data_IF_160433296318
#
_entry.id   IF_160433296318
#
_cell.length_a   1.000
_cell.length_b   1.000
_cell.length_c   1.000
_cell.angle_alpha   90.00
_cell.angle_beta   90.00
_cell.angle_gamma   90.00
#
_symmetry.space_group_name_H-M   'P 1'
#
loop_
_entity.id
_entity.type
_entity.pdbx_description
1 polymer ?
#
# COMPACT_ATOMS: atom_id res chain seq x y z
N UNK A 1 -27.61 -1.12 -27.34
CA UNK A 1 -27.51 -2.52 -26.88
C UNK A 1 -27.67 -2.36 -24.81
N UNK A 2 -28.72 -2.47 -23.91
CA UNK A 2 -29.20 -1.89 -22.54
C UNK A 2 -27.87 -2.31 -21.46
N UNK A 3 -27.17 -2.12 -20.87
CA UNK A 3 -26.23 -1.96 -20.08
C UNK A 3 -26.96 -2.83 -18.79
N UNK A 4 -26.60 -3.45 -18.33
CA UNK A 4 -27.31 -4.41 -17.41
C UNK A 4 -26.14 -4.79 -15.84
N UNK A 5 -24.96 -5.43 -16.62
CA UNK A 5 -24.56 -6.13 -15.66
C UNK A 5 -23.27 -5.51 -15.28
N UNK A 6 -22.84 -4.71 -14.49
CA UNK A 6 -21.53 -4.02 -14.89
C UNK A 6 -20.39 -4.66 -13.78
N UNK A 7 -19.13 -4.92 -14.03
CA UNK A 7 -18.10 -5.23 -13.20
C UNK A 7 -16.97 -3.99 -12.96
N UNK A 8 -16.53 -3.94 -11.25
CA UNK A 8 -16.27 -3.26 -10.87
C UNK A 8 -15.07 -3.70 -10.36
N UNK A 9 -13.53 -2.98 -10.85
CA UNK A 9 -12.61 -3.57 -10.75
C UNK A 9 -11.77 -2.97 -9.25
N UNK A 10 -12.58 -3.18 -8.26
CA UNK A 10 -12.18 -2.68 -6.29
C UNK A 10 -13.39 -3.45 -5.37
N UNK A 11 -12.76 -3.79 -3.99
CA UNK A 11 -13.29 -4.44 -3.30
C UNK A 11 -14.69 -3.95 -3.06
N UNK A 12 -15.63 -4.64 -3.12
CA UNK A 12 -17.02 -4.75 -2.32
C UNK A 12 -16.80 -3.68 -1.33
N UNK A 13 -17.63 -2.63 -1.20
CA UNK A 13 -18.04 -1.96 0.15
C UNK A 13 -18.83 -2.64 1.04
N UNK A 14 -18.24 -2.49 2.23
CA UNK A 14 -18.63 -3.39 3.75
C UNK A 14 -20.37 -3.30 3.72
N UNK A 15 -20.79 -1.89 3.37
CA UNK A 15 -22.27 -1.72 3.13
C UNK A 15 -22.87 -0.75 2.04
N UNK A 16 -23.23 -1.86 0.65
CA UNK A 16 -23.24 -1.12 -0.84
C UNK A 16 -24.55 -0.31 -0.40
N UNK A 17 -25.65 -0.71 0.35
CA UNK A 17 -26.68 0.50 0.84
C UNK A 17 -26.45 2.08 1.05
N UNK A 18 -25.29 1.89 1.66
CA UNK A 18 -24.70 3.32 2.42
C UNK A 18 -23.70 4.32 1.49
N UNK A 19 -23.60 3.41 0.18
CA UNK A 19 -22.75 4.28 -1.04
C UNK A 19 -23.56 4.69 -2.31
N UNK A 20 -23.10 5.23 -2.77
CA UNK A 20 -23.64 5.88 -3.93
C UNK A 20 -23.97 4.39 -4.99
N UNK A 21 -23.39 3.37 -5.09
CA UNK A 21 -23.61 2.44 -5.91
C UNK A 21 -25.29 1.72 -5.39
N UNK A 22 -25.63 2.46 -4.57
CA UNK A 22 -27.17 1.84 -4.22
C UNK A 22 -27.88 2.97 -4.92
N UNK A 23 -27.98 3.99 -5.23
CA UNK A 23 -28.62 4.87 -6.20
C UNK A 23 -28.41 4.71 -7.10
N UNK A 24 -26.83 4.27 -8.31
CA UNK A 24 -27.02 3.40 -9.62
C UNK A 24 -27.65 2.86 -9.58
N UNK A 25 -27.60 1.43 -8.71
CA UNK A 25 -28.60 0.21 -9.11
C UNK A 25 -29.74 0.60 -9.21
N UNK A 26 -30.51 1.07 -8.18
CA UNK A 26 -31.99 1.72 -8.25
C UNK A 26 -32.66 2.42 -9.81
N UNK A 27 -31.56 3.60 -9.59
CA UNK A 27 -31.96 4.44 -11.17
C UNK A 27 -32.04 3.87 -11.99
N UNK A 28 -30.67 3.19 -12.70
CA UNK A 28 -30.65 2.44 -14.17
C UNK A 28 -30.98 1.06 -13.79
N UNK A 29 -31.56 0.56 -12.78
CA UNK A 29 -31.65 -0.99 -13.12
C UNK A 29 -30.63 -1.71 -13.02
N UNK A 30 -29.73 -1.61 -12.69
CA UNK A 30 -28.47 -2.40 -13.19
C UNK A 30 -27.93 -3.42 -11.85
N UNK A 31 -27.04 -4.00 -12.42
CA UNK A 31 -26.10 -5.47 -11.45
C UNK A 31 -25.08 -4.56 -11.31
N UNK A 32 -24.49 -4.30 -9.89
CA UNK A 32 -22.98 -4.26 -9.84
C UNK A 32 -22.04 -5.08 -8.90
N UNK A 33 -21.38 -5.82 -9.78
CA UNK A 33 -20.16 -6.54 -8.83
C UNK A 33 -19.13 -6.48 -8.99
N UNK A 34 -18.35 -6.57 -7.84
CA UNK A 34 -17.34 -5.67 -7.25
C UNK A 34 -15.96 -7.44 -7.47
N UNK A 35 -14.96 -7.20 -8.43
CA UNK A 35 -13.77 -7.98 -8.24
C UNK A 35 -12.45 -7.40 -7.79
N UNK A 36 -11.91 -7.74 -7.09
CA UNK A 36 -10.39 -6.99 -7.06
C UNK A 36 -9.30 -7.47 -8.37
N UNK A 37 -9.07 -7.02 -9.16
CA UNK A 37 -8.47 -7.58 -10.31
C UNK A 37 -7.19 -7.95 -10.08
N UNK A 38 -6.61 -7.52 -8.73
CA UNK A 38 -4.78 -7.66 -8.45
C UNK A 38 -5.30 -8.04 -6.55
N UNK A 39 -3.79 -8.51 -6.38
CA UNK A 39 -3.06 -9.21 -4.80
C UNK A 39 -1.91 -8.81 -4.63
N UNK A 40 -1.97 -8.59 -3.52
CA UNK A 40 -0.40 -8.17 -3.05
C UNK A 40 -0.10 -9.41 -2.66
N UNK A 41 1.37 -9.69 -2.68
CA UNK A 41 1.78 -11.06 -1.94
C UNK A 41 2.80 -10.43 -1.43
N UNK A 42 3.63 -11.20 -0.26
CA UNK A 42 4.79 -10.82 0.36
C UNK A 42 5.86 -11.58 -0.38
N UNK A 43 7.02 -10.81 -0.43
CA UNK A 43 8.30 -11.22 -0.14
C UNK A 43 8.67 -12.24 0.64
N UNK A 44 9.18 -13.50 0.40
CA UNK A 44 9.46 -14.53 1.33
C UNK A 44 10.61 -13.98 1.96
N UNK A 45 10.77 -14.20 2.90
CA UNK A 45 12.36 -13.70 4.14
C UNK A 45 13.04 -14.83 3.41
N UNK A 46 13.17 -15.62 2.94
CA UNK A 46 14.16 -16.29 1.93
C UNK A 46 14.72 -15.24 0.68
N UNK A 47 13.79 -15.23 0.31
CA UNK A 47 14.00 -14.31 -1.69
C UNK A 47 14.67 -12.63 -1.25
N UNK A 48 13.76 -12.40 0.38
CA UNK A 48 14.80 -10.99 0.89
C UNK A 48 16.08 -11.02 1.65
N UNK A 49 16.00 -12.33 2.04
CA UNK A 49 18.17 -12.37 2.61
C UNK A 49 18.27 -11.77 1.01
N UNK A 50 18.46 -12.77 -0.15
CA UNK A 50 19.38 -12.23 -1.41
C UNK A 50 19.55 -10.38 -1.36
N UNK A 51 18.54 -9.95 -1.66
CA UNK A 51 18.46 -8.68 -1.28
C UNK A 51 19.71 -8.02 -0.36
N UNK A 52 20.14 -8.50 0.23
CA UNK A 52 21.28 -8.04 1.14
C UNK A 52 21.39 -6.92 1.99
N UNK A 53 19.74 -6.36 2.38
CA UNK A 53 19.27 -5.39 2.98
C UNK A 53 18.63 -5.76 4.23
N UNK A 54 19.63 -4.84 5.05
CA UNK A 54 20.00 -5.31 7.00
C UNK A 54 18.64 -3.92 6.67
N UNK A 55 18.03 -4.55 7.81
CA UNK A 55 16.62 -3.75 8.38
C UNK A 55 17.47 -2.78 9.69
N UNK A 56 18.24 -3.51 10.32
CA UNK A 56 18.74 -3.08 11.88
C UNK A 56 19.90 -1.70 11.55
N UNK A 57 20.44 -2.26 9.75
CA UNK A 57 21.10 -1.12 9.95
C UNK A 57 20.70 0.69 9.85
N UNK A 58 19.15 0.48 9.34
CA UNK A 58 18.43 1.67 9.38
C UNK A 58 18.18 2.00 10.92
N UNK A 59 17.81 3.84 10.57
CA UNK A 59 17.36 4.44 12.29
C UNK A 59 16.00 4.60 12.14
N UNK A 60 15.49 4.78 10.88
CA UNK A 60 13.89 5.35 10.66
C UNK A 60 13.77 4.24 9.13
N UNK A 61 12.02 3.91 9.53
CA UNK A 61 11.36 3.51 8.70
C UNK A 61 9.99 4.49 7.97
N UNK A 62 10.07 4.96 6.64
CA UNK A 62 8.92 5.40 6.12
C UNK A 62 7.80 4.42 5.73
N UNK A 63 6.55 4.58 5.62
CA UNK A 63 5.47 4.11 5.48
C UNK A 63 4.53 5.00 4.72
N UNK A 64 4.44 4.35 3.21
CA UNK A 64 3.55 5.29 2.61
C UNK A 64 1.62 4.79 2.55
N UNK A 65 1.61 3.27 3.48
CA UNK A 65 0.56 3.08 3.55
C UNK A 65 0.31 1.80 4.43
N UNK A 66 -0.79 1.38 4.86
CA UNK A 66 -0.91 0.29 6.08
C UNK A 66 -0.81 -1.12 5.48
N UNK A 67 -0.89 -1.15 4.21
CA UNK A 67 -0.35 -2.48 3.51
C UNK A 67 0.60 -2.54 2.90
N UNK A 68 2.17 -1.35 3.50
CA UNK A 68 3.81 -1.43 3.32
C UNK A 68 3.55 -1.70 5.14
N UNK A 69 2.76 -1.00 5.83
CA UNK A 69 3.04 -1.81 7.33
C UNK A 69 2.63 -3.23 7.67
N UNK A 70 1.52 -3.84 7.05
CA UNK A 70 1.26 -5.24 7.72
C UNK A 70 2.39 -6.18 7.00
N UNK A 71 2.98 -5.63 5.32
CA UNK A 71 3.72 -6.81 4.82
C UNK A 71 5.12 -6.42 5.72
N UNK A 72 5.86 -5.26 6.01
CA UNK A 72 6.87 -4.95 6.70
C UNK A 72 6.49 -5.78 7.80
N UNK A 73 6.25 -5.65 8.69
CA UNK A 73 6.14 -6.31 10.08
C UNK A 73 5.63 -7.98 9.92
N UNK A 74 4.96 -8.54 9.09
CA UNK A 74 5.18 -10.19 8.87
C UNK A 74 6.58 -10.41 8.10
N UNK A 75 6.86 -9.37 7.54
CA UNK A 75 8.47 -9.75 6.69
C UNK A 75 9.46 -9.70 8.20
N UNK A 76 9.80 -8.83 9.00
CA UNK A 76 10.46 -8.82 10.14
C UNK A 76 10.13 -9.68 11.16
N UNK A 77 8.89 -10.39 11.26
CA UNK A 77 8.75 -11.33 12.11
C UNK A 77 9.12 -12.42 11.25
N UNK A 78 9.11 -13.12 10.27
CA UNK A 78 9.48 -14.12 9.48
C UNK A 78 11.28 -14.31 9.13
N UNK A 79 11.70 -12.73 9.32
CA UNK A 79 13.33 -12.84 9.30
C UNK A 79 13.77 -12.89 10.69
N UNK A 80 12.66 -13.25 11.97
CA UNK A 80 13.13 -13.21 13.47
C UNK A 80 14.20 -11.77 13.93
N UNK A 81 13.86 -10.64 12.99
CA UNK A 81 13.84 -9.46 13.65
C UNK A 81 13.44 -8.42 14.97
N UNK A 82 14.32 -8.29 15.68
CA UNK A 82 13.73 -7.72 17.21
C UNK A 82 13.82 -5.96 16.30
N UNK A 83 13.20 -5.43 16.21
CA UNK A 83 12.79 -3.83 15.87
C UNK A 83 13.29 -3.04 17.10
N UNK A 84 14.33 -2.31 17.07
CA UNK A 84 15.20 -1.78 18.17
C UNK A 84 14.23 -0.70 18.83
N UNK A 85 14.32 -0.65 20.11
CA UNK A 85 13.67 0.64 20.50
C UNK A 85 13.53 2.21 20.39
N UNK A 86 15.09 1.91 19.85
CA UNK A 86 15.01 3.70 18.92
C UNK A 86 14.63 3.72 17.63
N UNK A 87 14.21 2.58 17.09
CA UNK A 87 13.72 2.84 15.31
C UNK A 87 12.43 4.16 15.72
N UNK A 88 12.80 4.96 14.72
CA UNK A 88 11.60 6.12 14.45
C UNK A 88 10.53 5.55 13.34
N UNK A 89 9.76 5.79 13.49
CA UNK A 89 8.54 5.64 11.83
C UNK A 89 7.85 6.75 11.49
N UNK A 90 7.86 7.18 10.04
CA UNK A 90 7.73 8.38 9.76
C UNK A 90 6.33 7.49 8.60
N UNK A 91 5.09 8.19 8.56
CA UNK A 91 3.65 7.91 8.20
C UNK A 91 3.14 9.08 7.37
N UNK A 92 2.88 9.03 6.11
CA UNK A 92 2.36 10.14 5.28
C UNK A 92 1.08 10.32 6.07
N UNK A 93 0.17 9.52 6.84
CA UNK A 93 -1.46 9.56 6.96
C UNK A 93 -0.94 9.63 9.02
N UNK A 94 -2.13 10.30 9.51
CA UNK A 94 -2.51 9.92 10.65
C UNK A 94 -2.88 7.91 11.08
N UNK A 95 -3.89 8.12 10.05
CA UNK A 95 -4.47 6.58 10.29
C UNK A 95 -2.97 5.35 9.88
N UNK A 96 -2.53 5.78 9.10
CA UNK A 96 -1.28 4.77 9.18
C UNK A 96 -0.49 4.95 9.91
N UNK A 97 -0.27 6.19 11.41
CA UNK A 97 0.40 5.97 12.25
C UNK A 97 -0.23 5.43 13.43
N UNK A 98 -1.68 5.80 13.37
CA UNK A 98 -2.43 5.02 14.68
C UNK A 98 -2.48 3.26 14.36
N UNK A 99 -2.11 2.74 12.85
CA UNK A 99 -2.71 1.73 12.75
C UNK A 99 -1.02 0.90 12.66
N UNK A 100 0.15 1.58 13.07
CA UNK A 100 1.36 0.96 13.57
C UNK A 100 1.19 0.32 15.27
N UNK A 101 -0.09 1.13 15.69
CA UNK A 101 -0.37 0.40 17.19
C UNK A 101 -0.39 -0.99 16.91
N UNK A 102 -1.01 -1.70 16.01
CA UNK A 102 -1.22 -3.01 15.97
C UNK A 102 0.21 -4.11 15.87
N UNK A 103 1.16 -3.06 15.63
CA UNK A 103 2.65 -3.89 16.14
C UNK A 103 3.49 -3.74 17.24
N UNK A 104 3.73 -2.26 17.30
CA UNK A 104 4.36 -1.34 18.17
C UNK A 104 3.65 -0.77 18.98
N UNK A 105 3.93 -0.65 20.44
CA UNK A 105 3.43 0.62 21.50
C UNK A 105 3.24 1.93 20.95
N UNK A 106 2.12 2.61 20.81
CA UNK A 106 1.76 4.38 20.56
C UNK A 106 3.01 4.97 21.32
N UNK A 107 4.16 5.51 20.64
CA UNK A 107 5.02 6.83 21.65
C UNK A 107 4.76 7.60 20.39
N UNK A 108 4.61 9.04 20.93
CA UNK A 108 4.73 10.33 20.55
C UNK A 108 6.32 10.33 19.72
N UNK A 109 7.00 10.14 20.23
CA UNK A 109 8.49 10.42 20.32
C UNK A 109 9.25 9.43 19.02
N UNK A 110 8.73 8.44 18.85
CA UNK A 110 8.75 7.59 17.67
C UNK A 110 8.04 7.40 16.34
N UNK A 111 6.88 8.09 16.72
CA UNK A 111 5.73 7.75 15.49
C UNK A 111 5.24 9.44 14.79
N UNK A 112 6.10 9.35 13.51
CA UNK A 112 5.80 11.08 13.52
C UNK A 112 4.88 10.94 12.06
N UNK A 113 4.43 11.84 11.37
CA UNK A 113 3.20 11.77 10.71
C UNK A 113 2.39 13.01 10.14
N UNK A 114 2.37 13.45 8.80
CA UNK A 114 1.46 14.71 8.64
C UNK A 114 0.62 15.08 8.72
N UNK A 115 0.38 15.84 9.30
CA UNK A 115 -0.92 16.55 10.15
C UNK A 115 -2.00 16.76 9.30
N UNK A 116 -1.59 17.41 7.67
CA UNK A 116 -1.95 17.75 6.60
C UNK A 116 -2.33 16.41 5.53
N UNK A 117 -2.13 15.17 6.30
CA UNK A 117 -2.39 13.60 5.62
C UNK A 117 -1.39 14.11 3.83
N UNK A 118 -0.72 15.02 3.56
CA UNK A 118 -0.42 14.89 2.64
C UNK A 118 2.19 14.72 2.71
N UNK A 119 1.97 14.37 1.27
CA UNK A 119 2.84 13.98 1.16
C UNK A 119 4.39 15.21 1.38
N UNK A 120 3.82 16.35 1.39
CA UNK A 120 4.82 17.85 1.60
C UNK A 120 4.98 18.12 3.06
N UNK A 121 3.59 17.72 4.07
CA UNK A 121 4.17 17.53 5.46
C UNK A 121 5.16 16.45 6.18
N UNK A 122 5.02 15.51 5.40
CA UNK A 122 6.00 13.75 5.42
C UNK A 122 7.27 14.53 4.96
N UNK A 123 7.67 15.20 4.25
CA UNK A 123 9.14 15.94 3.43
C UNK A 123 9.66 16.45 4.51
N UNK A 124 8.80 17.42 5.03
CA UNK A 124 9.34 18.44 5.93
C UNK A 124 9.76 17.59 7.19
N UNK A 125 9.17 16.72 8.13
CA UNK A 125 9.27 15.48 8.94
C UNK A 125 10.65 15.08 8.71
N UNK A 126 10.58 14.49 7.65
CA UNK A 126 11.65 14.16 7.13
C UNK A 126 13.26 14.96 6.81
N UNK A 127 13.16 15.99 6.59
CA UNK A 127 14.01 17.58 6.13
C UNK A 127 14.53 17.45 7.64
N UNK A 128 13.54 17.78 8.18
CA UNK A 128 13.92 17.84 9.97
C UNK A 128 14.82 17.15 10.86
N UNK A 129 15.07 15.20 10.00
CA UNK A 129 15.40 14.03 10.45
C UNK A 129 16.39 13.85 9.86
N UNK A 130 17.32 14.89 9.01
CA UNK A 130 17.69 13.97 7.55
C UNK A 130 19.31 13.51 7.81
N UNK A 131 19.39 13.41 9.18
CA UNK A 131 20.15 12.48 9.94
C UNK A 131 20.01 11.28 10.14
N UNK A 132 19.26 10.77 9.94
CA UNK A 132 18.62 9.55 10.25
C UNK A 132 18.82 8.76 8.42
N UNK A 133 19.03 7.04 9.01
CA UNK A 133 19.24 6.36 7.61
C UNK A 133 17.42 5.63 7.58
N UNK A 134 17.43 6.13 6.45
CA UNK A 134 15.62 5.54 6.32
C UNK A 134 15.96 4.73 5.25
N UNK A 135 14.69 3.38 6.01
CA UNK A 135 14.31 2.52 5.14
C UNK A 135 12.68 2.78 4.51
N UNK A 136 12.52 2.61 3.29
CA UNK A 136 11.40 2.52 2.63
C UNK A 136 11.42 1.07 2.12
N UNK A 137 10.27 0.53 2.60
CA UNK A 137 9.40 -0.68 2.51
C UNK A 137 8.31 0.04 1.54
N UNK A 138 8.24 -0.99 0.36
CA UNK A 138 7.36 -0.79 -0.74
C UNK A 138 6.74 -1.83 -1.22
N UNK A 139 6.01 -1.92 -2.11
CA UNK A 139 5.70 -2.95 -3.32
C UNK A 139 6.55 -2.69 -4.65
N UNK A 140 6.71 -3.58 -5.44
CA UNK A 140 7.32 -3.78 -6.96
C UNK A 140 6.28 -2.87 -7.86
N UNK A 141 7.15 -2.31 -8.15
CA UNK A 141 6.49 -1.14 -9.25
C UNK A 141 5.73 0.01 -8.90
N UNK A 142 5.67 0.08 -7.44
CA UNK A 142 4.72 0.88 -6.41
C UNK A 142 5.37 2.39 -5.88
N UNK A 143 6.67 2.14 -6.14
CA UNK A 143 7.20 3.49 -5.55
C UNK A 143 6.81 4.23 -6.53
N UNK A 144 6.72 5.25 -5.94
CA UNK A 144 5.97 7.09 -6.63
C UNK A 144 7.73 7.74 -6.91
N UNK A 145 8.01 7.68 -7.62
CA UNK A 145 9.45 8.32 -8.05
C UNK A 145 9.64 9.76 -7.09
N UNK A 146 8.66 10.25 -6.64
CA UNK A 146 8.06 11.43 -5.46
C UNK A 146 9.08 11.00 -4.08
N UNK A 147 8.85 9.73 -3.89
CA UNK A 147 10.23 9.64 -2.66
C UNK A 147 11.77 9.59 -2.80
N UNK A 148 11.67 9.07 -3.73
CA UNK A 148 13.22 8.71 -4.34
C UNK A 148 13.26 9.57 -4.49
N UNK A 149 13.02 10.78 -5.56
CA UNK A 149 13.42 12.28 -6.05
C UNK A 149 13.85 13.12 -4.94
N UNK A 150 12.80 13.12 -3.57
CA UNK A 150 12.79 13.94 -2.86
C UNK A 150 13.90 13.56 -1.84
N UNK A 151 14.25 12.71 -1.36
CA UNK A 151 15.43 12.03 -0.87
C UNK A 151 16.77 12.01 -1.65
N UNK A 152 16.90 11.82 -3.23
CA UNK A 152 18.01 12.27 -3.72
C UNK A 152 18.32 13.53 -3.73
N UNK A 153 17.24 14.12 -4.35
CA UNK A 153 17.42 16.27 -4.54
C UNK A 153 17.76 16.69 -2.77
N UNK A 154 17.84 15.70 -2.02
CA UNK A 154 18.33 16.73 -0.68
C UNK A 154 19.48 15.74 -0.20
N UNK A 155 19.71 14.79 -0.20
CA UNK A 155 20.71 14.16 0.37
C UNK A 155 21.08 13.52 1.59
N UNK A 156 19.38 12.67 1.32
CA UNK A 156 19.04 12.26 2.12
C UNK A 156 19.42 10.50 1.92
N UNK A 157 19.90 9.88 3.33
CA UNK A 157 20.49 8.25 2.91
C UNK A 157 19.12 7.68 3.25
N UNK A 158 18.95 6.81 2.00
CA UNK A 158 17.79 5.78 2.40
C UNK A 158 18.10 4.52 1.49
N UNK A 159 17.30 3.40 1.94
CA UNK A 159 17.27 2.29 1.21
C UNK A 159 16.19 1.85 0.60
N UNK A 160 15.45 1.49 -0.47
CA UNK A 160 14.11 0.89 -0.58
C UNK A 160 14.44 -0.62 -0.40
N UNK A 161 13.40 -0.88 -0.02
CA UNK A 161 12.78 -2.57 0.14
C UNK A 161 11.63 -2.99 -0.69
N UNK A 162 11.79 -3.39 -1.07
CA UNK A 162 10.57 -4.61 -2.14
C UNK A 162 10.32 -5.50 -0.76
N UNK A 163 9.26 -5.39 -0.38
CA UNK A 163 8.83 -6.51 0.58
C UNK A 163 7.43 -6.63 -0.07
N UNK A 164 6.91 -6.64 -1.25
CA UNK A 164 5.41 -7.57 -1.06
C UNK A 164 5.18 -6.82 -3.19
N UNK A 165 4.55 -8.15 -3.61
CA UNK A 165 4.54 -7.96 -5.05
C UNK A 165 2.91 -7.84 -5.27
N UNK A 166 2.39 -6.68 -6.47
CA UNK A 166 1.15 -6.88 -6.75
C UNK A 166 1.19 -7.60 -8.06
N UNK A 167 0.10 -8.35 -8.01
CA UNK A 167 -0.06 -9.64 -9.14
C UNK A 167 -1.42 -9.59 -9.36
N UNK A 168 -1.59 -10.14 -10.61
CA UNK A 168 -2.70 -10.20 -10.98
C UNK A 168 -3.84 -11.11 -10.32
N UNK A 169 -4.54 -11.12 -9.83
CA UNK A 169 -5.67 -11.71 -9.64
C UNK A 169 -5.90 -13.08 -10.76
N UNK A 170 -6.80 -14.17 -10.63
CA UNK A 170 -7.06 -15.09 -11.31
C UNK A 170 -8.32 -14.71 -11.73
N UNK A 171 -8.59 -13.75 -12.97
CA UNK A 171 -10.24 -13.39 -13.21
C UNK A 171 -10.63 -14.31 -14.32
N UNK A 172 -9.93 -14.94 -14.79
CA UNK A 172 -10.48 -16.09 -16.10
C UNK A 172 -10.92 -17.28 -15.09
N UNK A 173 -10.17 -17.72 -14.11
CA UNK A 173 -10.91 -18.80 -13.05
C UNK A 173 -12.05 -18.13 -12.37
N UNK A 174 -12.08 -16.89 -12.06
CA UNK A 174 -13.25 -16.64 -10.48
C UNK A 174 -14.42 -15.73 -11.35
N UNK A 175 -13.93 -15.47 -12.62
CA UNK A 175 -15.42 -14.75 -12.60
C UNK A 175 -15.66 -15.07 -14.26
N UNK A 176 -16.72 -15.44 -14.73
CA UNK A 176 -17.15 -15.36 -15.82
C UNK A 176 -17.40 -13.57 -16.16
N UNK A 177 -16.27 -13.32 -17.38
CA UNK A 177 -16.70 -12.54 -18.09
C UNK A 177 -17.85 -12.03 -18.51
N UNK A 178 -18.28 -12.95 -19.38
CA UNK A 178 -18.98 -12.87 -20.39
C UNK A 178 -20.67 -12.16 -20.16
N UNK A 179 -20.74 -12.68 -19.07
CA UNK A 179 -21.71 -11.65 -17.92
C UNK A 179 -21.98 -10.40 -18.26
N UNK A 180 -20.61 -9.91 -18.28
CA UNK A 180 -21.02 -8.50 -17.98
C UNK A 180 -20.84 -7.62 -19.33
N UNK A 181 -21.81 -6.91 -19.13
CA UNK A 181 -21.73 -5.70 -20.51
C UNK A 181 -20.74 -4.34 -20.41
N UNK A 182 -20.39 -4.25 -19.56
CA UNK A 182 -18.99 -3.32 -19.27
C UNK A 182 -18.09 -3.45 -17.97
N UNK A 183 -17.03 -3.14 -17.53
CA UNK A 183 -15.66 -3.53 -16.87
C UNK A 183 -15.46 -1.74 -16.27
N UNK A 184 -15.62 -1.88 -15.05
CA UNK A 184 -15.17 -0.24 -14.61
C UNK A 184 -13.70 -0.72 -14.23
N UNK A 185 -12.77 0.34 -14.54
CA UNK A 185 -11.37 0.12 -13.24
C UNK A 185 -11.33 1.66 -13.06
N UNK A 186 -10.46 1.40 -11.38
CA UNK A 186 -10.44 2.46 -10.52
C UNK A 186 -9.29 2.89 -10.51
N UNK A 187 -8.08 2.15 -11.32
CA UNK A 187 -6.30 2.08 -11.10
C UNK A 187 -5.73 1.70 -12.44
N UNK A 188 -4.37 2.09 -12.76
CA UNK A 188 -3.36 1.51 -13.80
C UNK A 188 -3.52 -0.42 -13.36
N UNK A 189 -3.18 -0.39 -12.54
CA UNK A 189 -3.04 -1.51 -11.48
C UNK A 189 -4.03 -2.20 -12.36
N UNK A 190 -5.51 -2.17 -12.10
CA UNK A 190 -6.56 -3.11 -12.57
C UNK A 190 -6.26 -3.61 -14.14
N UNK A 191 -5.98 -2.54 -14.61
CA UNK A 191 -6.12 -2.50 -15.98
C UNK A 191 -4.82 -3.49 -16.67
N UNK A 192 -3.78 -3.03 -15.94
CA UNK A 192 -2.71 -4.23 -16.26
C UNK A 192 -2.77 -5.65 -15.66
N UNK A 193 -3.40 -5.70 -14.56
CA UNK A 193 -4.22 -7.46 -14.44
C UNK A 193 -4.75 -7.81 -15.16
N UNK A 194 -5.71 -6.91 -15.65
CA UNK A 194 -7.06 -7.60 -17.03
C UNK A 194 -6.26 -7.98 -18.28
N UNK A 195 -5.06 -7.33 -18.63
CA UNK A 195 -4.08 -8.32 -19.81
C UNK A 195 -4.04 -8.91 -19.94
N UNK A 196 -3.56 -9.81 -18.36
CA UNK A 196 -2.28 -11.08 -18.05
C UNK A 196 -3.69 -12.13 -18.17
#
# INVERSE_FOLDING_TARGET
MKIKNILLSQVAPADIEKTPYAELRKKYSINLDFYKFFKFEGIPAVEFRQTKINILNHTAVVFSSTTAIDYFFTLVKDLRVEMPENMKYFCVTDTAAYYLQKYIPYRKRKIFYAKNNQNSGLFELLLKNRELKFLLPCGNGMMSTQYSDFFDSNNIEYTQAVIFNTVAANIKEDIDISKYNMIVFFSPSGVQAFKT
#
